data_IF_719239588654
#
_entry.id   IF_719239588654
#
_cell.length_a   1.000
_cell.length_b   1.000
_cell.length_c   1.000
_cell.angle_alpha   90.00
_cell.angle_beta   90.00
_cell.angle_gamma   90.00
#
_symmetry.space_group_name_H-M   'P 1'
#
loop_
_entity.id
_entity.type
_entity.pdbx_description
1 polymer ?
#
# COMPACT_ATOMS: atom_id res chain seq x y z
N UNK A 1 -39.89 2.78 36.43
CA UNK A 1 -39.90 1.25 36.71
C UNK A 1 -41.13 0.94 37.50
N UNK A 2 -41.40 -0.57 37.63
CA UNK A 2 -42.13 -1.15 38.62
C UNK A 2 -41.06 -1.87 39.11
N UNK A 3 -40.67 -1.71 40.37
CA UNK A 3 -39.31 -2.31 41.18
C UNK A 3 -40.20 -3.13 41.92
N UNK A 4 -39.87 -4.71 42.21
CA UNK A 4 -40.35 -5.62 43.82
C UNK A 4 -38.85 -5.27 44.46
N UNK A 5 -39.71 -5.68 45.53
CA UNK A 5 -38.68 -5.57 47.02
C UNK A 5 -38.79 -6.92 47.61
N UNK A 6 -37.57 -8.17 46.80
CA UNK A 6 -38.14 -9.38 47.47
C UNK A 6 -37.27 -9.92 48.86
N UNK A 7 -36.62 -8.75 49.25
CA UNK A 7 -35.35 -8.98 50.04
C UNK A 7 -35.83 -8.31 51.50
N UNK A 8 -36.39 -7.70 51.69
CA UNK A 8 -37.17 -6.72 52.53
C UNK A 8 -38.41 -6.92 52.94
N UNK A 9 -39.04 -7.54 52.33
CA UNK A 9 -40.73 -7.99 52.59
C UNK A 9 -41.13 -9.06 53.69
N UNK A 10 -41.28 -8.58 54.87
CA UNK A 10 -42.14 -9.35 55.95
C UNK A 10 -43.15 -9.84 55.84
N UNK A 11 -43.91 -10.78 56.18
CA UNK A 11 -45.00 -11.61 56.73
C UNK A 11 -45.69 -10.96 57.89
N UNK A 12 -46.97 -11.22 58.55
CA UNK A 12 -47.27 -10.55 59.47
C UNK A 12 -46.88 -11.71 60.71
N UNK A 13 -46.65 -12.77 60.39
CA UNK A 13 -45.81 -13.79 61.11
C UNK A 13 -44.30 -14.52 60.93
N UNK A 14 -43.68 -12.98 60.16
CA UNK A 14 -42.16 -13.00 60.54
C UNK A 14 -41.32 -13.73 59.31
N UNK A 15 -42.20 -14.68 58.33
CA UNK A 15 -41.57 -15.65 57.18
C UNK A 15 -41.00 -14.33 56.34
N UNK A 16 -39.60 -14.42 56.00
CA UNK A 16 -38.49 -14.36 55.47
C UNK A 16 -39.04 -14.87 53.87
N UNK A 17 -39.05 -14.82 52.24
CA UNK A 17 -38.35 -15.24 51.22
C UNK A 17 -39.49 -16.86 50.58
N UNK A 18 -40.82 -16.65 50.95
CA UNK A 18 -41.52 -17.21 50.27
C UNK A 18 -42.34 -16.55 49.14
N UNK A 19 -41.34 -16.32 48.02
CA UNK A 19 -41.86 -16.00 46.61
C UNK A 19 -41.47 -17.14 46.07
N UNK A 20 -42.55 -17.57 44.83
CA UNK A 20 -42.04 -18.82 44.14
C UNK A 20 -41.06 -19.44 43.45
N UNK A 21 -40.13 -18.29 43.49
CA UNK A 21 -38.69 -18.78 42.99
C UNK A 21 -37.73 -18.60 44.20
N UNK A 22 -36.97 -18.95 44.07
CA UNK A 22 -35.15 -18.31 44.85
C UNK A 22 -34.77 -17.03 45.15
N UNK A 23 -34.91 -16.10 46.06
CA UNK A 23 -34.74 -14.74 45.76
C UNK A 23 -33.88 -14.10 44.99
N UNK A 24 -32.07 -14.97 45.11
CA UNK A 24 -31.46 -14.82 44.28
C UNK A 24 -31.97 -15.05 42.58
N UNK A 25 -32.55 -16.03 42.19
CA UNK A 25 -33.01 -16.13 40.93
C UNK A 25 -33.96 -14.73 40.33
N UNK A 26 -34.67 -14.29 41.14
CA UNK A 26 -35.83 -13.14 40.90
C UNK A 26 -34.71 -11.59 40.66
N UNK A 27 -33.74 -11.52 41.66
CA UNK A 27 -33.13 -10.30 41.43
C UNK A 27 -32.18 -10.42 39.98
N UNK A 28 -31.43 -11.26 40.07
CA UNK A 28 -30.75 -11.57 38.90
C UNK A 28 -31.74 -11.38 37.65
N UNK A 29 -33.07 -12.09 37.38
CA UNK A 29 -34.04 -11.47 36.20
C UNK A 29 -34.54 -9.92 36.14
N UNK A 30 -34.60 -9.38 37.55
CA UNK A 30 -34.73 -7.94 38.20
C UNK A 30 -33.35 -7.10 37.21
N UNK A 31 -32.18 -7.64 37.40
CA UNK A 31 -31.48 -6.92 36.69
C UNK A 31 -30.78 -7.32 35.40
N UNK A 32 -31.26 -8.44 34.62
CA UNK A 32 -31.62 -8.30 33.21
C UNK A 32 -32.41 -7.27 32.37
N UNK A 33 -33.61 -7.08 32.88
CA UNK A 33 -34.27 -5.86 32.95
C UNK A 33 -33.67 -4.72 32.77
N UNK A 34 -33.15 -4.91 33.26
CA UNK A 34 -32.86 -2.97 34.06
C UNK A 34 -31.40 -2.91 32.81
N UNK A 35 -30.47 -3.97 32.51
CA UNK A 35 -30.11 -4.58 31.31
C UNK A 35 -30.49 -3.56 29.96
N UNK A 36 -31.72 -4.28 29.63
CA UNK A 36 -32.70 -3.69 29.13
C UNK A 36 -33.25 -2.58 28.62
N UNK A 37 -33.19 -1.54 30.08
CA UNK A 37 -33.54 -0.19 30.41
C UNK A 37 -32.07 0.78 30.07
N UNK A 38 -31.07 0.20 29.99
CA UNK A 38 -30.00 0.76 29.38
C UNK A 38 -29.73 1.26 27.82
N UNK A 39 -30.86 0.67 26.98
CA UNK A 39 -31.00 0.32 25.82
C UNK A 39 -31.71 2.06 25.15
N UNK A 40 -32.68 2.15 26.23
CA UNK A 40 -33.09 3.80 26.05
C UNK A 40 -32.17 4.47 26.42
N UNK A 41 -31.21 4.96 27.19
CA UNK A 41 -30.20 5.75 26.77
C UNK A 41 -29.53 5.84 25.52
N UNK A 42 -29.62 5.16 24.10
CA UNK A 42 -29.77 4.90 23.05
C UNK A 42 -30.21 6.38 22.57
N UNK A 43 -31.21 6.70 22.64
CA UNK A 43 -32.10 7.87 22.00
C UNK A 43 -32.05 9.09 23.61
N UNK A 44 -30.53 9.01 24.23
CA UNK A 44 -30.33 10.31 24.95
C UNK A 44 -31.05 10.30 26.00
N UNK A 45 -31.35 11.72 26.74
CA UNK A 45 -31.82 11.19 28.44
C UNK A 45 -32.70 12.41 27.81
N UNK A 46 -33.83 12.38 29.21
CA UNK A 46 -34.60 13.25 29.21
C UNK A 46 -35.86 13.74 27.83
N UNK A 47 -36.41 12.30 27.77
CA UNK A 47 -37.31 12.57 26.14
C UNK A 47 -38.73 11.80 26.40
N UNK A 48 -39.73 11.75 25.56
CA UNK A 48 -41.05 10.99 25.83
C UNK A 48 -41.05 10.52 24.46
N UNK A 49 -41.03 8.92 24.74
CA UNK A 49 -41.09 8.12 23.47
C UNK A 49 -42.38 7.71 23.06
N UNK A 50 -43.32 7.73 23.99
CA UNK A 50 -45.18 7.87 23.50
C UNK A 50 -45.55 8.99 24.43
N UNK A 51 -46.35 9.44 23.51
CA UNK A 51 -47.59 10.31 24.81
C UNK A 51 -48.35 9.56 24.60
N UNK A 52 -48.90 10.30 25.82
CA UNK A 52 -50.33 9.96 26.43
C UNK A 52 -50.84 10.34 25.51
N UNK A 53 -52.60 9.22 25.47
CA UNK A 53 -53.44 9.89 24.54
C UNK A 53 -54.70 10.27 25.46
N UNK A 54 -55.02 10.64 26.52
CA UNK A 54 -56.13 10.92 27.41
C UNK A 54 -56.57 9.45 27.42
N UNK A 55 -56.54 7.91 27.11
CA UNK A 55 -56.82 6.51 27.28
C UNK A 55 -55.85 5.65 27.74
N UNK A 56 -54.89 5.58 26.87
CA UNK A 56 -53.78 4.41 26.98
C UNK A 56 -52.46 5.42 27.14
N UNK A 57 -51.67 4.93 28.03
CA UNK A 57 -50.80 6.01 28.94
C UNK A 57 -49.33 6.11 27.93
N UNK A 58 -48.60 7.04 28.43
CA UNK A 58 -47.52 7.28 27.56
C UNK A 58 -46.54 6.94 28.18
N UNK A 59 -45.06 6.63 27.64
CA UNK A 59 -43.48 6.04 28.29
C UNK A 59 -42.75 7.53 28.00
N UNK A 60 -41.77 7.67 29.29
CA UNK A 60 -40.97 8.75 29.35
C UNK A 60 -39.64 8.16 29.60
N UNK A 61 -38.29 8.71 28.97
CA UNK A 61 -37.03 8.45 29.28
C UNK A 61 -36.37 9.50 30.15
N UNK A 62 -36.15 9.29 31.59
CA UNK A 62 -35.73 10.41 32.49
C UNK A 62 -34.34 9.51 32.79
N UNK A 63 -33.68 10.79 33.18
CA UNK A 63 -32.10 10.90 34.47
C UNK A 63 -32.77 11.01 35.32
N UNK A 64 -32.39 9.73 36.33
CA UNK A 64 -32.92 10.30 37.29
C UNK A 64 -32.43 11.03 38.64
N UNK A 65 -32.49 11.19 40.19
CA UNK A 65 -31.99 11.44 41.07
C UNK A 65 -30.03 10.99 40.53
N UNK A 66 -29.75 9.69 40.97
CA UNK A 66 -28.76 9.16 40.78
C UNK A 66 -28.05 9.26 39.56
N UNK A 67 -28.25 9.85 38.13
CA UNK A 67 -27.92 9.89 37.29
C UNK A 67 -27.87 8.61 36.18
N UNK A 68 -29.00 7.80 36.32
CA UNK A 68 -29.34 6.93 35.79
C UNK A 68 -30.70 6.89 34.73
N UNK A 69 -30.23 6.24 33.66
CA UNK A 69 -31.54 6.07 32.81
C UNK A 69 -32.45 5.42 33.50
N UNK A 70 -33.67 6.06 33.55
CA UNK A 70 -34.80 5.00 34.02
C UNK A 70 -35.68 5.68 32.91
N UNK A 71 -36.65 4.50 32.38
CA UNK A 71 -38.10 4.20 31.78
C UNK A 71 -39.52 4.27 32.55
N UNK A 72 -40.11 5.14 32.80
CA UNK A 72 -41.23 5.98 33.13
C UNK A 72 -42.61 5.55 32.37
N UNK A 73 -43.48 5.14 33.11
CA UNK A 73 -44.93 5.02 32.59
C UNK A 73 -45.75 6.70 32.53
N UNK A 74 -46.15 7.22 31.86
CA UNK A 74 -46.91 8.21 31.95
C UNK A 74 -48.49 8.14 32.29
N UNK A 75 -48.95 8.33 33.10
CA UNK A 75 -50.49 8.15 33.48
C UNK A 75 -51.04 8.96 31.81
N UNK A 76 -52.20 8.43 31.70
CA UNK A 76 -53.07 8.49 30.06
C UNK A 76 -53.29 10.23 30.65
N UNK A 77 -53.98 10.36 31.33
CA UNK A 77 -54.27 11.79 32.12
C UNK A 77 -53.33 12.77 32.98
N UNK A 78 -52.95 13.96 33.16
CA UNK A 78 -53.49 14.87 31.73
C UNK A 78 -52.79 14.31 30.85
N UNK A 79 -53.05 14.72 29.46
CA UNK A 79 -52.97 14.99 28.15
C UNK A 79 -51.58 16.11 27.95
N UNK A 80 -50.22 16.01 27.68
CA UNK A 80 -49.84 17.11 27.23
C UNK A 80 -50.69 18.18 26.61
N UNK A 81 -50.40 19.50 27.37
CA UNK A 81 -50.68 20.64 26.56
C UNK A 81 -50.61 22.03 27.11
N UNK A 82 -50.43 23.20 26.95
CA UNK A 82 -49.82 24.24 26.93
C UNK A 82 -49.55 24.78 28.35
N UNK A 83 -50.58 24.18 28.93
CA UNK A 83 -50.94 24.59 30.86
C UNK A 83 -49.47 23.80 31.60
N UNK A 84 -48.66 22.78 31.11
CA UNK A 84 -47.91 21.57 31.69
C UNK A 84 -46.70 22.44 31.30
N UNK A 85 -45.67 21.99 32.92
CA UNK A 85 -44.84 22.99 33.58
C UNK A 85 -43.32 21.67 33.62
N UNK A 86 -44.31 20.91 34.65
CA UNK A 86 -43.38 19.70 34.69
C UNK A 86 -44.14 18.12 33.90
N UNK A 87 -42.84 17.02 34.01
CA UNK A 87 -43.09 15.79 34.09
C UNK A 87 -42.91 15.47 35.87
N UNK A 88 -44.05 14.99 36.42
CA UNK A 88 -43.74 14.77 37.98
C UNK A 88 -44.01 12.90 38.35
N UNK A 89 -43.09 12.91 38.49
CA UNK A 89 -43.43 11.48 39.46
C UNK A 89 -43.74 10.66 41.01
N UNK A 90 -44.66 9.89 40.62
CA UNK A 90 -45.29 9.60 42.34
C UNK A 90 -44.70 8.02 42.29
N UNK A 91 -44.12 7.89 43.58
CA UNK A 91 -43.52 6.72 43.97
C UNK A 91 -44.74 6.25 44.82
N UNK A 92 -45.49 4.97 44.78
CA UNK A 92 -45.99 4.60 45.77
C UNK A 92 -45.53 2.96 46.07
N UNK A 93 -46.05 2.52 47.54
CA UNK A 93 -45.79 1.07 47.92
C UNK A 93 -47.08 0.47 47.71
N UNK A 94 -46.63 -0.60 47.05
CA UNK A 94 -48.21 -1.73 47.28
C UNK A 94 -47.99 -2.82 47.98
N UNK A 95 -48.95 -3.74 48.78
CA UNK A 95 -48.85 -4.42 49.31
C UNK A 95 -49.20 -5.44 48.39
N UNK A 96 -48.98 -6.78 48.14
CA UNK A 96 -49.06 -8.07 47.33
C UNK A 96 -49.94 -9.00 48.55
N UNK A 97 -50.91 -9.53 47.75
CA UNK A 97 -51.32 -10.98 48.86
C UNK A 97 -51.17 -11.87 48.18
N UNK A 98 -50.67 -13.29 48.83
CA UNK A 98 -50.50 -14.35 47.91
C UNK A 98 -50.38 -15.64 48.99
N UNK A 99 -50.57 -16.45 48.85
CA UNK A 99 -51.21 -17.76 49.79
C UNK A 99 -51.77 -17.02 51.39
N UNK A 100 -52.88 -16.57 51.06
CA UNK A 100 -53.60 -16.03 52.43
C UNK A 100 -52.66 -15.14 53.33
N UNK A 101 -51.20 -14.95 52.89
CA UNK A 101 -50.61 -13.93 53.47
C UNK A 101 -50.26 -12.39 53.06
N UNK A 102 -50.06 -11.21 53.39
CA UNK A 102 -49.79 -10.10 53.07
C UNK A 102 -48.64 -9.95 53.45
N UNK A 103 -47.72 -9.58 51.94
CA UNK A 103 -46.54 -8.84 51.80
C UNK A 103 -46.68 -7.25 51.87
N UNK A 104 -46.42 -6.93 52.98
CA UNK A 104 -46.25 -5.53 53.13
C UNK A 104 -45.03 -4.53 52.33
N UNK A 105 -45.31 -3.73 51.49
CA UNK A 105 -44.45 -3.14 50.62
C UNK A 105 -43.70 -3.89 49.94
N UNK A 106 -44.70 -4.63 48.80
CA UNK A 106 -43.72 -5.72 48.10
C UNK A 106 -43.45 -5.23 46.46
N UNK A 107 -44.22 -4.29 45.92
CA UNK A 107 -43.64 -3.29 45.33
C UNK A 107 -43.97 -2.52 45.35
N UNK A 108 -42.50 -1.21 44.95
CA UNK A 108 -42.83 0.01 44.39
C UNK A 108 -43.41 0.30 43.31
N UNK A 109 -44.21 1.26 42.59
CA UNK A 109 -44.78 2.05 42.03
C UNK A 109 -44.15 2.77 41.63
N UNK A 110 -43.52 3.47 39.90
CA UNK A 110 -43.27 4.98 39.83
C UNK A 110 -43.83 5.21 38.32
N UNK A 111 -45.01 6.18 38.54
CA UNK A 111 -45.97 6.47 37.48
C UNK A 111 -45.57 7.70 37.52
N UNK A 112 -45.07 8.11 35.84
CA UNK A 112 -44.96 9.54 35.97
C UNK A 112 -46.49 10.33 35.45
N UNK A 113 -46.83 11.80 35.53
CA UNK A 113 -48.07 12.51 35.24
C UNK A 113 -47.61 13.64 34.79
N UNK A 114 -48.44 14.43 34.03
CA UNK A 114 -48.21 15.77 33.55
C UNK A 114 -48.44 16.81 34.29
N UNK A 115 -47.82 18.03 35.17
CA UNK A 115 -48.29 18.88 36.19
C UNK A 115 -48.22 20.15 36.02
N UNK A 116 -48.94 21.33 36.09
CA UNK A 116 -48.56 22.29 35.90
C UNK A 116 -47.73 23.11 37.47
N UNK A 117 -47.98 22.25 38.21
CA UNK A 117 -47.14 22.75 39.61
C UNK A 117 -46.02 21.88 40.18
N UNK A 118 -44.39 22.15 40.25
CA UNK A 118 -43.61 21.31 40.75
C UNK A 118 -44.44 20.56 42.01
N UNK A 119 -44.12 18.91 42.10
CA UNK A 119 -43.99 18.47 42.81
C UNK A 119 -42.63 18.37 43.50
N UNK A 120 -42.61 16.76 44.63
CA UNK A 120 -41.53 16.56 45.23
C UNK A 120 -40.23 15.65 44.45
N UNK A 121 -40.67 14.76 43.38
CA UNK A 121 -39.81 14.58 42.14
C UNK A 121 -40.04 15.08 40.53
N UNK A 122 -39.78 16.04 40.00
CA UNK A 122 -40.56 16.80 39.19
C UNK A 122 -39.52 17.31 38.17
N UNK A 123 -39.17 17.07 36.66
CA UNK A 123 -38.29 17.29 35.60
C UNK A 123 -39.21 18.79 35.26
N UNK A 124 -38.73 19.39 34.66
CA UNK A 124 -39.03 20.42 33.92
C UNK A 124 -39.37 20.31 32.72
N UNK A 125 -40.56 20.61 31.61
CA UNK A 125 -41.11 19.71 30.87
C UNK A 125 -40.24 20.27 29.35
N UNK A 126 -39.42 21.52 29.61
CA UNK A 126 -38.73 22.16 28.58
C UNK A 126 -37.20 21.62 28.78
N UNK A 127 -37.06 20.47 29.55
CA UNK A 127 -35.64 19.82 29.52
C UNK A 127 -35.68 18.35 28.73
N UNK A 128 -36.62 18.29 28.17
CA UNK A 128 -37.38 16.99 27.44
C UNK A 128 -36.65 17.76 26.04
N UNK A 129 -36.07 16.84 25.23
CA UNK A 129 -35.37 16.74 24.17
C UNK A 129 -36.79 16.97 22.94
N UNK A 130 -37.71 16.05 22.89
CA UNK A 130 -38.78 16.09 21.99
C UNK A 130 -39.78 17.21 22.63
N UNK A 131 -39.43 18.34 23.39
CA UNK A 131 -40.46 19.54 23.71
C UNK A 131 -39.58 20.67 23.13
N UNK A 132 -40.79 21.09 22.61
CA UNK A 132 -40.07 22.54 22.20
C UNK A 132 -41.38 23.36 21.88
N UNK A 133 -40.57 24.73 22.67
CA UNK A 133 -42.37 25.96 22.67
C UNK A 133 -43.08 25.12 23.28
N UNK A 134 -43.14 24.30 24.23
CA UNK A 134 -44.49 23.92 25.18
C UNK A 134 -45.37 22.87 24.13
N UNK A 135 -45.07 22.52 22.89
CA UNK A 135 -45.31 21.62 21.84
C UNK A 135 -44.27 20.15 22.28
N UNK A 136 -44.92 19.18 22.14
CA UNK A 136 -44.51 17.75 22.42
C UNK A 136 -44.52 17.45 20.79
N UNK A 137 -43.17 17.70 20.43
CA UNK A 137 -42.74 16.76 18.93
C UNK A 137 -42.89 15.60 19.15
N UNK A 138 -42.97 14.76 17.61
CA UNK A 138 -43.01 13.28 17.37
C UNK A 138 -41.25 13.04 18.25
N UNK A 139 -41.07 12.12 18.75
CA UNK A 139 -39.75 11.53 19.04
C UNK A 139 -39.41 10.86 17.64
N UNK A 140 -38.30 11.43 16.90
CA UNK A 140 -37.38 11.28 15.52
C UNK A 140 -37.12 9.88 15.01
N UNK A 141 -38.34 9.67 14.02
CA UNK A 141 -37.96 8.13 14.24
C UNK A 141 -37.00 8.02 12.67
N UNK A 142 -36.47 6.92 12.85
CA UNK A 142 -35.51 6.54 11.47
C UNK A 142 -35.82 6.92 10.54
N UNK A 143 -37.61 7.02 10.06
CA UNK A 143 -37.93 7.97 9.18
C UNK A 143 -38.25 9.67 8.81
N UNK A 144 -37.95 10.20 10.09
CA UNK A 144 -37.48 11.36 10.22
C UNK A 144 -36.10 12.07 9.99
N UNK A 145 -35.15 11.16 10.53
CA UNK A 145 -33.52 11.13 10.03
C UNK A 145 -33.52 10.63 8.43
N UNK A 146 -34.23 9.92 8.14
CA UNK A 146 -33.83 9.25 6.47
C UNK A 146 -34.77 10.27 5.89
N UNK A 147 -35.39 11.30 6.26
CA UNK A 147 -36.34 12.54 5.54
C UNK A 147 -35.37 13.98 5.76
N UNK A 148 -34.60 13.86 6.91
CA UNK A 148 -33.98 14.71 6.72
C UNK A 148 -32.53 14.31 5.72
N UNK A 149 -32.16 13.47 5.74
CA UNK A 149 -30.99 13.24 4.72
C UNK A 149 -31.87 13.42 3.05
N UNK A 150 -33.02 12.92 3.32
CA UNK A 150 -33.54 13.57 1.83
C UNK A 150 -33.38 15.06 1.66
N UNK A 151 -34.10 15.88 2.27
CA UNK A 151 -34.35 17.40 2.86
C UNK A 151 -32.83 18.12 2.97
N UNK A 152 -31.47 17.35 2.77
CA UNK A 152 -30.46 18.39 2.81
C UNK A 152 -30.20 19.00 1.93
N UNK A 153 -29.41 20.34 1.81
CA UNK A 153 -29.41 21.28 0.17
C UNK A 153 -28.29 20.14 -0.40
N UNK A 154 -28.69 20.30 -2.06
CA UNK A 154 -28.05 19.88 -2.87
C UNK A 154 -26.78 19.62 -2.98
N UNK A 155 -25.86 21.13 -2.08
CA UNK A 155 -24.58 21.58 -1.53
C UNK A 155 -24.46 20.49 -1.15
N UNK A 156 -24.58 20.05 0.34
CA UNK A 156 -24.10 19.14 1.38
C UNK A 156 -24.16 17.72 0.45
N UNK A 157 -25.16 17.30 -0.03
CA UNK A 157 -25.18 16.13 -0.70
C UNK A 157 -24.24 16.01 -1.84
N UNK A 158 -23.87 16.74 -2.66
CA UNK A 158 -22.07 17.16 -3.66
C UNK A 158 -20.80 17.16 -2.89
N UNK A 159 -21.10 17.60 -1.68
CA UNK A 159 -20.03 17.87 -0.79
C UNK A 159 -19.64 16.42 -0.28
N UNK A 160 -20.94 15.62 0.46
CA UNK A 160 -20.18 14.05 0.61
C UNK A 160 -20.38 13.14 0.00
N UNK A 161 -20.76 13.23 -1.54
CA UNK A 161 -20.21 12.54 -2.74
C UNK A 161 -19.03 12.83 -2.89
N UNK A 162 -18.36 14.06 -3.10
CA UNK A 162 -17.12 14.46 -3.42
C UNK A 162 -16.26 13.45 -2.44
N UNK A 163 -16.59 13.73 -1.17
CA UNK A 163 -15.54 13.50 -0.35
C UNK A 163 -15.69 11.85 -0.20
N UNK A 164 -16.83 11.22 -0.34
CA UNK A 164 -17.09 9.96 -0.43
C UNK A 164 -15.91 9.17 -1.61
N UNK A 165 -16.13 10.13 -2.82
CA UNK A 165 -15.57 9.51 -3.96
C UNK A 165 -14.09 9.89 -3.89
N UNK A 166 -13.11 10.35 -2.34
CA UNK A 166 -12.01 10.40 -2.55
C UNK A 166 -11.80 9.79 -1.55
N UNK A 167 -12.55 9.19 -0.40
CA UNK A 167 -12.40 8.03 0.22
C UNK A 167 -12.84 6.54 -0.51
N UNK A 168 -13.08 6.52 -1.10
CA UNK A 168 -13.45 4.91 -2.26
C UNK A 168 -12.36 4.94 -3.10
N UNK A 169 -11.11 4.23 -3.28
CA UNK A 169 -10.45 4.14 -3.21
C UNK A 169 -10.17 3.28 -5.28
N UNK A 170 -11.71 3.11 -5.70
CA UNK A 170 -11.48 3.40 -6.63
C UNK A 170 -13.03 3.49 -7.32
N UNK A 171 -13.50 4.55 -8.17
CA UNK A 171 -14.76 4.33 -8.88
C UNK A 171 -14.75 3.57 -10.63
N UNK A 172 -16.03 2.97 -10.16
CA UNK A 172 -16.04 2.62 -11.40
C UNK A 172 -16.91 3.55 -12.81
N UNK A 173 -16.53 4.02 -14.21
CA UNK A 173 -17.32 4.91 -14.76
C UNK A 173 -17.33 4.09 -15.83
N UNK A 174 -18.28 4.02 -16.98
CA UNK A 174 -18.83 3.59 -17.98
C UNK A 174 -18.39 4.61 -19.29
N UNK A 175 -18.80 4.77 -20.41
CA UNK A 175 -18.34 5.83 -21.50
C UNK A 175 -17.83 6.80 -21.18
N UNK A 176 -15.91 6.91 -20.40
CA UNK A 176 -16.18 8.72 -19.88
C UNK A 176 -15.47 9.38 -21.88
N UNK A 177 -15.82 10.27 -21.94
CA UNK A 177 -15.38 10.97 -22.68
C UNK A 177 -14.11 11.28 -22.61
N UNK A 178 -13.56 11.90 -23.91
CA UNK A 178 -12.43 12.99 -23.48
C UNK A 178 -12.57 14.31 -23.33
N UNK A 179 -13.67 15.05 -23.00
CA UNK A 179 -14.12 16.43 -22.44
C UNK A 179 -13.87 15.84 -21.20
N UNK A 180 -14.53 15.27 -20.53
CA UNK A 180 -14.41 14.51 -19.36
C UNK A 180 -13.28 14.48 -18.31
N UNK A 181 -12.78 13.45 -19.10
CA UNK A 181 -11.05 12.86 -19.11
C UNK A 181 -10.51 14.35 -18.91
N UNK A 182 -10.35 15.26 -19.60
CA UNK A 182 -9.49 16.28 -19.77
C UNK A 182 -10.18 17.50 -18.50
N UNK A 183 -11.05 17.07 -18.13
CA UNK A 183 -11.46 17.67 -17.04
C UNK A 183 -11.49 17.37 -15.65
N UNK A 184 -11.05 16.27 -15.47
CA UNK A 184 -10.37 15.81 -14.64
C UNK A 184 -9.37 16.23 -13.50
N UNK A 185 -9.40 17.35 -12.60
CA UNK A 185 -8.24 18.11 -11.95
C UNK A 185 -8.11 17.72 -10.60
N UNK A 186 -9.40 17.01 -9.74
CA UNK A 186 -9.14 16.53 -8.46
C UNK A 186 -8.87 15.29 -8.54
N UNK A 187 -8.11 15.03 -7.57
CA UNK A 187 -7.33 13.94 -7.21
C UNK A 187 -8.54 12.67 -7.09
N UNK A 188 -8.41 11.51 -7.72
CA UNK A 188 -9.32 10.65 -8.03
C UNK A 188 -8.29 9.42 -8.44
N UNK A 189 -8.65 8.34 -7.96
CA UNK A 189 -8.56 6.69 -8.98
C UNK A 189 -10.28 6.44 -9.96
N UNK A 190 -10.36 6.25 -10.78
CA UNK A 190 -11.34 5.67 -11.87
C UNK A 190 -11.18 4.51 -12.77
N UNK A 191 -11.94 3.03 -12.59
CA UNK A 191 -11.87 2.33 -13.26
C UNK A 191 -12.70 2.46 -14.64
N UNK A 192 -11.91 2.75 -15.78
CA UNK A 192 -13.00 3.11 -17.04
C UNK A 192 -12.94 1.87 -18.04
N UNK A 193 -14.30 1.50 -18.35
CA UNK A 193 -15.11 0.56 -19.20
C UNK A 193 -15.80 1.23 -20.40
N UNK A 194 -15.53 0.57 -21.82
CA UNK A 194 -16.01 1.01 -22.60
C UNK A 194 -16.29 3.20 -22.93
N UNK A 195 -14.92 3.41 -22.78
CA UNK A 195 -14.54 4.63 -22.47
C UNK A 195 -13.55 5.42 -23.42
N UNK A 196 -13.33 6.98 -23.65
CA UNK A 196 -12.88 7.40 -25.16
C UNK A 196 -11.25 6.19 -25.47
N UNK A 197 -11.64 6.15 -26.25
CA UNK A 197 -10.35 5.00 -26.85
C UNK A 197 -8.62 6.06 -26.95
N UNK A 198 -7.30 5.41 -25.85
CA UNK A 198 -6.70 5.92 -25.38
C UNK A 198 -5.48 5.05 -25.61
N UNK A 199 -4.39 4.93 -26.48
CA UNK A 199 -3.43 4.23 -26.88
C UNK A 199 -4.08 2.58 -27.86
N UNK A 200 -5.19 2.65 -28.13
CA UNK A 200 -6.25 1.58 -28.44
C UNK A 200 -6.66 0.84 -27.22
N UNK A 201 -7.19 1.26 -26.36
CA UNK A 201 -7.93 0.28 -25.59
C UNK A 201 -8.86 1.86 -24.64
N UNK A 202 -9.92 1.52 -24.75
CA UNK A 202 -11.46 1.87 -24.26
C UNK A 202 -11.71 1.35 -22.44
N UNK A 203 -10.60 0.37 -22.29
CA UNK A 203 -10.73 0.11 -20.96
C UNK A 203 -9.47 0.28 -20.15
N UNK A 204 -9.30 1.08 -18.86
CA UNK A 204 -8.48 1.54 -18.19
C UNK A 204 -8.67 2.19 -17.33
N UNK A 205 -7.34 2.55 -16.12
CA UNK A 205 -7.35 3.24 -15.28
C UNK A 205 -7.28 4.19 -15.16
N UNK A 206 -7.97 5.32 -14.46
CA UNK A 206 -6.97 6.93 -14.36
C UNK A 206 -6.40 7.15 -13.21
N UNK A 207 -5.16 7.51 -12.61
CA UNK A 207 -4.70 7.95 -11.70
C UNK A 207 -5.03 9.55 -11.73
N UNK A 208 -5.68 10.05 -11.22
CA UNK A 208 -5.28 11.80 -11.19
C UNK A 208 -5.00 12.38 -9.92
N UNK A 209 -3.34 12.91 -9.53
CA UNK A 209 -2.95 13.39 -8.47
C UNK A 209 -2.92 14.69 -8.72
N UNK A 210 -3.06 15.51 -7.40
CA UNK A 210 -2.46 16.71 -7.30
C UNK A 210 -1.06 16.95 -7.08
N UNK A 211 -0.45 18.03 -7.52
CA UNK A 211 1.17 18.38 -7.63
C UNK A 211 1.44 19.98 -6.90
N UNK A 212 0.94 20.20 -5.66
CA UNK A 212 0.88 21.45 -5.41
C UNK A 212 -0.77 21.85 -5.42
N UNK A 213 -0.13 23.92 -5.75
CA UNK A 213 -1.74 23.97 -5.81
C UNK A 213 -2.07 24.24 -7.44
N UNK A 214 -1.36 24.04 -7.99
CA UNK A 214 -2.19 24.66 -9.26
C UNK A 214 -1.61 23.49 -10.50
N UNK A 215 -0.79 22.35 -9.84
CA UNK A 215 -0.52 20.93 -11.44
C UNK A 215 -1.24 20.04 -10.62
N UNK A 216 -1.15 19.38 -12.01
CA UNK A 216 -2.34 18.20 -12.01
C UNK A 216 -1.55 16.97 -12.47
N UNK A 217 -1.26 16.06 -12.27
CA UNK A 217 -0.62 14.82 -13.17
C UNK A 217 -1.90 13.34 -13.25
N UNK A 218 -1.92 13.55 -14.30
CA UNK A 218 -2.70 12.31 -14.80
C UNK A 218 -2.34 11.23 -15.64
N UNK A 219 -2.40 9.91 -14.75
CA UNK A 219 -2.11 8.54 -15.39
C UNK A 219 -2.61 7.41 -15.75
N UNK A 220 -2.47 6.95 -17.04
CA UNK A 220 -3.67 5.94 -17.16
C UNK A 220 -2.71 4.62 -17.40
N UNK A 221 -3.45 3.80 -16.83
CA UNK A 221 -2.75 2.00 -16.64
C UNK A 221 -3.77 1.37 -17.30
N UNK A 222 -2.81 0.63 -18.67
CA UNK A 222 -3.58 0.18 -19.51
C UNK A 222 -3.10 -1.42 -19.47
N UNK A 223 -3.77 -2.57 -19.68
CA UNK A 223 -3.06 -3.89 -20.05
C UNK A 223 -1.82 -4.21 -19.79
N UNK A 224 -0.99 -5.35 -19.24
CA UNK A 224 0.49 -5.33 -18.66
C UNK A 224 1.15 -4.32 -18.37
N UNK A 225 0.80 -4.12 -17.49
CA UNK A 225 1.16 -2.80 -16.84
C UNK A 225 1.58 -1.70 -17.52
N UNK A 226 1.12 -1.27 -18.76
CA UNK A 226 1.25 -0.16 -19.66
C UNK A 226 0.89 1.33 -18.92
N UNK A 227 1.90 2.34 -18.22
CA UNK A 227 1.31 3.68 -18.07
C UNK A 227 1.84 4.70 -18.84
N UNK A 228 0.79 5.48 -19.03
CA UNK A 228 0.72 7.23 -19.96
C UNK A 228 0.40 8.34 -19.01
N UNK A 229 1.48 9.11 -18.76
CA UNK A 229 1.28 10.42 -18.32
C UNK A 229 1.40 11.45 -19.09
N UNK A 230 0.52 12.55 -18.08
CA UNK A 230 0.36 13.96 -19.11
C UNK A 230 0.58 14.43 -17.63
N UNK A 231 0.78 15.78 -17.52
CA UNK A 231 0.69 16.78 -16.92
C UNK A 231 0.09 18.29 -16.91
N UNK A 232 -0.81 18.68 -16.09
CA UNK A 232 -1.72 20.09 -16.78
C UNK A 232 -1.13 20.96 -15.86
N UNK A 233 -0.66 22.20 -16.47
CA UNK A 233 0.12 23.45 -16.08
C UNK A 233 -0.47 24.53 -15.30
N UNK A 234 -1.28 24.61 -15.23
CA UNK A 234 -2.52 25.31 -14.84
C UNK A 234 -3.14 26.22 -16.05
N UNK A 235 -2.88 25.98 -16.72
CA UNK A 235 -3.60 26.59 -18.42
C UNK A 235 -3.55 25.58 -19.45
N UNK A 236 -2.95 24.39 -19.40
CA UNK A 236 -3.26 23.26 -21.00
C UNK A 236 -2.34 21.78 -20.27
N UNK A 237 -2.66 20.93 -20.82
CA UNK A 237 -2.37 19.69 -20.53
C UNK A 237 -1.27 19.69 -21.35
N UNK A 238 -0.25 18.77 -20.62
CA UNK A 238 0.96 18.38 -21.87
C UNK A 238 0.67 17.56 -22.56
N UNK A 239 1.38 16.77 -23.89
CA UNK A 239 1.19 15.61 -24.86
C UNK A 239 1.83 14.46 -23.33
N UNK A 240 0.70 12.96 -23.73
CA UNK A 240 0.92 12.05 -23.24
C UNK A 240 1.89 11.67 -24.44
N UNK A 241 2.96 10.57 -22.77
CA UNK A 241 4.30 10.18 -22.76
C UNK A 241 4.06 8.79 -21.68
N UNK A 242 4.39 7.68 -22.33
CA UNK A 242 4.75 6.37 -22.02
C UNK A 242 5.50 6.45 -21.04
N UNK A 243 5.09 6.19 -19.75
CA UNK A 243 6.06 5.84 -18.61
C UNK A 243 6.42 4.25 -18.60
N UNK A 244 7.55 4.25 -19.76
CA UNK A 244 8.79 3.03 -19.52
C UNK A 244 8.92 3.14 -17.92
N UNK A 245 8.39 1.16 -17.33
CA UNK A 245 9.22 0.98 -16.07
C UNK A 245 10.27 1.84 -15.83
N UNK A 246 9.88 2.93 -14.67
CA UNK A 246 11.20 3.18 -14.00
C UNK A 246 12.69 2.31 -13.70
N UNK A 247 12.80 0.89 -13.82
CA UNK A 247 13.53 0.31 -13.47
C UNK A 247 14.65 0.30 -14.62
N UNK A 248 15.95 0.96 -14.21
CA UNK A 248 17.17 1.29 -14.69
C UNK A 248 17.59 -0.36 -14.64
N UNK A 249 16.68 -1.80 -14.95
CA UNK A 249 16.76 -2.87 -15.46
C UNK A 249 17.76 -3.42 -16.56
N UNK A 250 18.79 -4.40 -16.68
CA UNK A 250 19.19 -4.78 -17.62
C UNK A 250 19.71 -6.33 -17.82
N UNK A 251 18.90 -6.61 -18.85
CA UNK A 251 18.89 -8.04 -19.23
C UNK A 251 19.67 -8.85 -20.69
N UNK A 252 20.22 -9.53 -20.24
CA UNK A 252 21.19 -10.62 -21.68
C UNK A 252 20.28 -11.60 -22.05
N UNK A 253 20.49 -11.97 -22.97
CA UNK A 253 20.17 -13.24 -23.59
C UNK A 253 21.50 -13.42 -24.69
N UNK A 254 21.86 -14.53 -24.55
CA UNK A 254 23.02 -15.33 -25.13
C UNK A 254 22.42 -16.10 -26.46
N UNK A 255 22.63 -15.85 -27.60
CA UNK A 255 22.15 -16.92 -28.78
C UNK A 255 23.82 -17.60 -29.76
N UNK A 256 23.92 -18.52 -29.48
CA UNK A 256 25.42 -18.85 -30.29
C UNK A 256 26.86 -18.27 -29.49
N UNK A 257 26.92 -17.32 -30.11
CA UNK A 257 28.21 -16.82 -29.96
C UNK A 257 27.85 -15.15 -29.81
N UNK A 258 26.45 -14.46 -29.79
CA UNK A 258 25.82 -13.30 -29.97
C UNK A 258 25.60 -13.00 -28.98
N UNK A 259 25.68 -11.70 -28.31
CA UNK A 259 25.14 -11.21 -26.31
C UNK A 259 24.06 -10.15 -27.20
N UNK A 260 22.80 -10.40 -26.88
CA UNK A 260 21.70 -9.29 -27.01
C UNK A 260 21.01 -9.23 -25.45
N UNK A 261 21.18 -6.94 -25.55
CA UNK A 261 20.89 -6.65 -24.29
C UNK A 261 19.36 -6.00 -24.50
N UNK A 262 18.95 -6.53 -23.78
CA UNK A 262 17.70 -5.18 -23.16
C UNK A 262 17.45 -4.56 -22.24
N UNK A 263 17.18 -3.15 -22.40
CA UNK A 263 17.41 -2.69 -20.89
C UNK A 263 15.97 -1.78 -21.11
N UNK A 264 15.29 -0.93 -19.26
CA UNK A 264 14.58 0.06 -19.49
C UNK A 264 14.99 1.39 -20.34
N UNK A 265 14.06 2.58 -19.57
CA UNK A 265 14.35 3.62 -20.01
C UNK A 265 15.51 4.42 -19.31
N UNK A 266 16.76 4.79 -20.01
CA UNK A 266 18.12 4.89 -19.58
C UNK A 266 18.27 6.71 -19.78
N UNK A 267 18.77 6.91 -19.14
CA UNK A 267 18.51 8.61 -19.19
C UNK A 267 19.99 9.42 -19.79
N UNK A 268 20.25 10.03 -20.22
CA UNK A 268 21.08 10.81 -21.41
C UNK A 268 22.71 10.65 -20.80
N UNK A 269 22.94 10.49 -19.16
CA UNK A 269 23.57 10.36 -18.46
C UNK A 269 24.11 9.20 -18.61
N UNK A 270 23.46 7.80 -18.57
CA UNK A 270 23.72 6.54 -18.07
C UNK A 270 23.95 6.32 -19.15
N UNK A 271 25.57 5.38 -19.07
CA UNK A 271 25.97 4.47 -19.94
C UNK A 271 25.97 3.20 -20.49
N UNK A 272 25.74 2.28 -21.02
CA UNK A 272 26.05 0.50 -20.77
C UNK A 272 27.58 0.73 -20.93
N UNK A 273 28.36 -0.25 -19.82
CA UNK A 273 29.36 -0.50 -19.65
C UNK A 273 29.88 -1.60 -19.88
N UNK A 274 31.57 -2.52 -20.68
CA UNK A 274 32.10 -3.46 -20.58
C UNK A 274 32.73 -3.57 -19.19
N UNK A 275 32.69 -4.38 -18.36
CA UNK A 275 33.49 -4.64 -17.32
C UNK A 275 34.73 -6.00 -17.41
N UNK A 276 35.21 -6.08 -16.54
CA UNK A 276 36.27 -7.62 -16.80
C UNK A 276 36.64 -7.42 -15.01
N UNK A 277 36.08 -8.88 -14.50
CA UNK A 277 36.45 -9.28 -13.38
C UNK A 277 38.20 -9.42 -13.13
N UNK A 278 39.15 -8.32 -12.46
CA UNK A 278 40.69 -7.81 -12.31
C UNK A 278 40.80 -8.54 -11.20
N UNK A 279 41.44 -9.22 -10.58
CA UNK A 279 42.61 -8.93 -8.92
C UNK A 279 43.03 -8.06 -8.59
N UNK A 280 42.57 -7.25 -7.56
CA UNK A 280 43.16 -6.08 -7.44
C UNK A 280 44.67 -5.98 -6.69
N UNK A 281 45.08 -4.68 -7.30
CA UNK A 281 46.55 -4.95 -6.73
C UNK A 281 46.60 -5.19 -5.44
N UNK A 282 47.44 -5.61 -4.76
CA UNK A 282 48.07 -6.60 -4.15
C UNK A 282 48.45 -5.12 -3.02
N UNK A 283 48.58 -4.17 -3.42
CA UNK A 283 48.57 -3.02 -2.29
C UNK A 283 48.42 -1.88 -2.94
N UNK A 284 48.14 -0.66 -2.07
CA UNK A 284 47.59 0.28 -2.50
C UNK A 284 48.57 1.31 -2.64
N UNK A 285 48.72 2.06 -3.58
CA UNK A 285 49.65 3.33 -3.83
C UNK A 285 49.23 4.32 -2.18
N UNK A 286 49.76 4.08 -1.29
CA UNK A 286 49.84 5.21 -0.34
C UNK A 286 50.60 6.02 -0.99
N UNK A 287 50.95 7.41 -1.18
CA UNK A 287 52.04 8.13 -1.52
C UNK A 287 52.27 7.99 -3.00
N UNK A 288 51.29 8.50 -3.59
CA UNK A 288 51.93 9.26 -4.74
C UNK A 288 53.44 10.53 -4.76
N UNK A 289 53.17 11.00 -5.39
CA UNK A 289 55.02 11.86 -5.25
C UNK A 289 54.19 13.29 -4.73
N UNK A 290 53.21 13.52 -5.02
CA UNK A 290 52.30 14.62 -3.97
C UNK A 290 51.65 14.60 -2.86
N UNK A 291 52.29 13.09 -1.89
CA UNK A 291 51.59 12.66 -0.91
C UNK A 291 52.79 13.55 0.16
N UNK A 292 52.05 13.61 1.81
CA UNK A 292 52.31 14.05 2.94
C UNK A 292 53.96 13.59 3.18
N UNK A 293 54.58 13.81 3.14
CA UNK A 293 56.23 13.38 3.97
C UNK A 293 56.05 11.83 4.31
N UNK A 294 55.07 12.15 5.75
CA UNK A 294 54.95 10.76 6.30
C UNK A 294 54.07 9.67 5.68
N UNK A 295 53.93 9.23 4.26
CA UNK A 295 53.53 8.78 3.52
C UNK A 295 53.67 8.13 2.23
N UNK A 296 54.57 9.27 1.87
CA UNK A 296 55.34 9.00 0.19
C UNK A 296 56.33 7.81 0.58
N UNK A 297 56.09 6.73 -0.75
CA UNK A 297 56.78 5.50 -1.14
C UNK A 297 56.06 4.38 0.44
N UNK A 298 55.57 4.61 0.95
CA UNK A 298 54.68 3.42 1.67
C UNK A 298 53.60 2.78 1.37
N UNK A 299 53.98 1.45 1.03
CA UNK A 299 53.38 0.32 0.28
C UNK A 299 52.26 -0.88 1.20
N UNK A 300 50.88 -0.51 1.38
CA UNK A 300 50.31 -1.10 2.52
C UNK A 300 49.78 -2.48 1.58
N UNK A 301 50.23 -4.04 2.08
CA UNK A 301 49.51 -5.20 1.56
C UNK A 301 47.81 -4.77 1.95
N UNK A 302 47.26 -4.96 0.88
CA UNK A 302 45.97 -4.89 0.41
C UNK A 302 45.11 -6.46 0.87
N UNK A 303 44.16 -6.49 1.99
CA UNK A 303 43.24 -7.96 1.27
C UNK A 303 43.18 -8.32 0.06
N UNK A 304 43.30 -9.67 -0.59
CA UNK A 304 43.26 -10.10 -2.01
C UNK A 304 41.56 -10.19 -1.87
N UNK A 305 41.27 -9.07 -3.15
CA UNK A 305 39.85 -8.89 -3.31
C UNK A 305 39.81 -9.25 -4.99
N UNK A 306 38.60 -9.82 -5.09
CA UNK A 306 38.50 -9.14 -7.16
C UNK A 306 37.23 -8.76 -7.56
N UNK A 307 37.67 -7.57 -8.26
CA UNK A 307 36.83 -6.69 -8.70
C UNK A 307 36.67 -6.43 -10.54
N UNK A 308 35.11 -6.08 -10.37
CA UNK A 308 34.51 -5.48 -11.62
C UNK A 308 35.19 -4.23 -12.07
N UNK A 309 36.22 -4.12 -12.73
CA UNK A 309 36.68 -3.13 -13.58
C UNK A 309 36.31 -2.72 -14.88
N UNK A 310 36.11 -1.20 -15.51
CA UNK A 310 35.93 -0.98 -16.57
C UNK A 310 37.10 -1.31 -17.96
N UNK A 311 36.42 -2.20 -18.26
CA UNK A 311 37.70 -2.87 -19.25
C UNK A 311 37.71 -1.86 -20.60
N UNK A 312 39.22 -1.40 -20.52
CA UNK A 312 39.64 -0.61 -21.60
C UNK A 312 38.39 0.79 -22.16
N UNK A 313 37.81 0.73 -20.96
CA UNK A 313 36.83 2.17 -21.26
C UNK A 313 35.26 2.13 -22.07
N UNK A 314 35.46 0.60 -22.50
CA UNK A 314 34.73 0.18 -23.43
C UNK A 314 32.98 0.89 -23.08
N UNK A 315 32.44 1.74 -24.18
CA UNK A 315 30.67 1.68 -23.93
C UNK A 315 30.04 1.38 -24.79
N UNK A 316 29.17 0.38 -24.52
CA UNK A 316 28.41 -0.10 -25.51
C UNK A 316 27.00 0.97 -26.31
N UNK A 317 26.42 0.46 -27.58
CA UNK A 317 25.40 1.23 -27.50
C UNK A 317 24.47 0.85 -27.07
N UNK A 318 23.16 1.98 -26.91
CA UNK A 318 22.08 1.76 -26.42
C UNK A 318 20.79 1.30 -27.80
N UNK A 319 20.13 0.58 -27.29
CA UNK A 319 19.15 -0.02 -28.08
C UNK A 319 17.53 0.88 -27.67
N UNK A 320 16.55 0.71 -28.38
CA UNK A 320 15.54 0.82 -27.68
C UNK A 320 14.91 0.41 -26.54
N UNK A 321 14.43 1.24 -25.87
CA UNK A 321 13.70 0.69 -24.58
C UNK A 321 12.55 -0.36 -24.57
N UNK A 322 13.14 -1.76 -23.68
CA UNK A 322 12.27 -2.92 -23.80
C UNK A 322 12.80 -3.79 -25.19
N UNK A 323 13.43 -3.42 -26.22
CA UNK A 323 13.43 -4.41 -27.29
C UNK A 323 14.64 -4.85 -26.79
N UNK A 324 15.35 -6.21 -27.84
CA UNK A 324 16.40 -7.19 -27.35
C UNK A 324 17.32 -6.66 -28.91
N UNK A 325 18.39 -6.37 -28.61
CA UNK A 325 19.39 -5.29 -29.59
C UNK A 325 21.16 -6.28 -29.33
N UNK A 326 21.60 -5.73 -30.29
CA UNK A 326 23.26 -6.46 -30.26
C UNK A 326 23.70 -5.24 -29.99
N UNK A 327 24.42 -5.11 -29.13
CA UNK A 327 25.40 -4.10 -28.43
C UNK A 327 26.64 -3.72 -29.35
N UNK A 328 27.06 -2.61 -29.78
CA UNK A 328 27.97 -2.23 -30.53
C UNK A 328 28.99 -1.57 -29.25
N UNK A 329 30.48 -1.26 -29.78
CA UNK A 329 31.58 -0.93 -29.00
C UNK A 329 31.14 1.06 -29.48
N UNK A 330 30.78 2.00 -28.89
CA UNK A 330 30.42 3.64 -29.06
C UNK A 330 31.80 4.46 -28.70
N UNK A 331 32.20 3.93 -27.65
CA UNK A 331 33.56 4.56 -27.18
C UNK A 331 34.87 3.91 -26.34
N UNK A 332 35.77 4.46 -26.21
CA UNK A 332 37.12 3.84 -25.38
C UNK A 332 37.45 4.91 -24.57
N UNK A 333 38.32 4.13 -23.50
CA UNK A 333 39.40 5.01 -22.91
C UNK A 333 40.05 5.78 -23.65
N UNK A 334 41.10 5.09 -24.45
CA UNK A 334 42.48 5.43 -24.61
C UNK A 334 41.63 5.05 -26.30
N UNK A 335 41.79 6.50 -27.27
CA UNK A 335 41.22 6.22 -28.62
C UNK A 335 42.69 6.07 -29.36
N UNK A 336 43.93 5.94 -29.06
CA UNK A 336 45.23 5.95 -29.95
C UNK A 336 45.36 4.09 -29.91
N UNK A 337 44.99 3.22 -28.95
CA UNK A 337 45.47 2.26 -29.06
C UNK A 337 44.34 1.14 -28.84
N UNK A 338 42.69 1.46 -28.48
CA UNK A 338 41.76 1.11 -28.79
C UNK A 338 40.52 1.35 -29.96
N UNK A 339 40.70 2.26 -30.47
CA UNK A 339 39.70 3.01 -31.42
C UNK A 339 39.28 1.61 -32.31
N UNK A 340 40.25 0.78 -32.91
CA UNK A 340 39.53 -0.38 -33.74
C UNK A 340 38.23 -1.66 -33.35
N UNK A 341 38.19 -1.01 -31.92
CA UNK A 341 37.42 -1.96 -31.63
C UNK A 341 36.00 -1.31 -31.55
N UNK A 342 35.30 0.29 -32.27
CA UNK A 342 34.50 0.91 -32.44
C UNK A 342 34.28 0.56 -33.54
N UNK A 343 32.68 -0.08 -33.26
CA UNK A 343 31.35 -0.41 -34.10
C UNK A 343 31.49 -1.92 -34.18
N UNK A 344 32.57 -2.29 -33.09
CA UNK A 344 32.42 -4.29 -33.20
C UNK A 344 31.34 -4.77 -31.75
N UNK A 345 31.09 -5.70 -31.87
CA UNK A 345 30.44 -6.79 -30.97
C UNK A 345 31.16 -7.11 -29.52
N UNK A 346 30.37 -7.48 -28.66
CA UNK A 346 31.60 -8.17 -27.44
C UNK A 346 32.29 -9.39 -27.90
N UNK A 347 32.25 -10.53 -28.98
CA UNK A 347 33.09 -11.70 -28.72
C UNK A 347 34.60 -11.15 -29.60
N UNK A 348 34.72 -9.61 -30.43
CA UNK A 348 35.62 -8.74 -30.45
C UNK A 348 36.27 -8.10 -29.70
N UNK A 349 35.44 -7.32 -28.76
CA UNK A 349 35.56 -6.66 -27.60
C UNK A 349 36.41 -7.46 -26.65
N UNK A 350 36.00 -8.51 -26.45
CA UNK A 350 36.92 -9.59 -25.16
C UNK A 350 37.46 -10.13 -26.32
N UNK A 351 38.16 -10.27 -26.96
CA UNK A 351 38.85 -11.26 -28.08
C UNK A 351 40.43 -11.20 -27.41
N UNK A 352 41.03 -10.31 -26.86
CA UNK A 352 42.09 -9.96 -25.85
C UNK A 352 42.28 -10.48 -24.84
N UNK A 353 41.11 -11.23 -24.12
CA UNK A 353 41.09 -11.61 -22.60
C UNK A 353 42.24 -12.57 -23.21
N UNK A 354 41.76 -13.91 -24.11
CA UNK A 354 42.79 -14.54 -24.60
C UNK A 354 43.43 -14.42 -25.34
N UNK A 355 44.95 -14.98 -25.29
CA UNK A 355 45.85 -14.19 -25.99
C UNK A 355 46.74 -15.72 -26.39
N UNK A 356 47.36 -15.42 -27.24
CA UNK A 356 48.70 -16.39 -27.59
C UNK A 356 49.86 -16.44 -26.85
N UNK A 357 50.34 -16.89 -26.28
CA UNK A 357 52.00 -16.76 -25.57
C UNK A 357 52.98 -17.01 -25.90
N UNK A 358 54.12 -16.71 -25.52
CA UNK A 358 55.60 -16.77 -26.00
C UNK A 358 55.69 -18.92 -25.39
N UNK A 359 55.76 -19.06 -26.58
CA UNK A 359 55.46 -21.10 -27.02
C UNK A 359 54.16 -21.39 -27.38
N UNK A 360 53.53 -20.60 -28.07
CA UNK A 360 52.24 -21.12 -29.27
C UNK A 360 50.91 -21.26 -28.16
N UNK A 361 51.05 -21.35 -26.73
CA UNK A 361 49.94 -21.96 -25.94
C UNK A 361 49.06 -20.68 -25.95
N UNK A 362 47.73 -21.01 -26.05
CA UNK A 362 46.35 -19.93 -25.68
C UNK A 362 46.80 -19.81 -23.78
N UNK A 363 46.87 -18.50 -23.60
CA UNK A 363 46.35 -17.96 -22.19
C UNK A 363 45.39 -16.94 -21.65
N UNK A 364 44.12 -16.83 -20.38
CA UNK A 364 43.80 -15.95 -20.07
C UNK A 364 44.95 -14.58 -19.21
N UNK A 365 44.67 -13.62 -19.99
CA UNK A 365 45.34 -12.17 -19.40
C UNK A 365 44.76 -12.45 -17.49
N UNK A 366 46.34 -12.26 -17.00
CA UNK A 366 46.29 -12.81 -15.35
C UNK A 366 45.91 -13.99 -14.89
N UNK A 367 46.25 -14.97 -15.62
CA UNK A 367 46.26 -16.14 -15.34
C UNK A 367 47.68 -16.60 -15.61
N UNK A 368 48.36 -17.32 -14.89
CA UNK A 368 49.30 -18.31 -15.19
C UNK A 368 49.53 -19.48 -16.13
N UNK A 369 47.80 -20.28 -15.97
CA UNK A 369 47.81 -21.65 -16.44
C UNK A 369 47.63 -21.74 -17.97
N UNK A 370 48.08 -22.47 -18.96
CA UNK A 370 48.38 -22.49 -20.42
C UNK A 370 46.96 -23.41 -20.83
N UNK A 371 46.43 -22.72 -21.46
CA UNK A 371 45.36 -23.73 -22.02
C UNK A 371 45.56 -24.65 -23.33
N UNK A 372 45.58 -26.18 -23.34
CA UNK A 372 46.11 -27.04 -23.69
C UNK A 372 44.66 -27.86 -24.68
N UNK A 373 44.98 -27.95 -25.99
CA UNK A 373 43.91 -29.03 -26.81
C UNK A 373 43.97 -30.78 -25.80
N UNK A 374 42.53 -31.26 -26.05
CA UNK A 374 42.35 -32.62 -25.26
C UNK A 374 43.47 -33.77 -25.65
N UNK A 375 43.92 -33.66 -26.98
CA UNK A 375 45.04 -34.42 -27.41
C UNK A 375 46.79 -34.05 -26.56
N UNK A 376 46.54 -32.99 -25.82
CA UNK A 376 47.71 -32.73 -24.94
C UNK A 376 47.46 -33.43 -23.48
N UNK A 377 47.87 -33.64 -22.83
CA UNK A 377 48.15 -34.29 -21.22
C UNK A 377 47.60 -32.81 -20.65
N UNK A 378 46.76 -33.16 -19.12
CA UNK A 378 46.70 -32.29 -18.56
C UNK A 378 47.84 -32.51 -17.35
N UNK A 379 48.69 -31.50 -17.47
CA UNK A 379 49.70 -31.26 -16.20
C UNK A 379 49.33 -30.06 -15.75
N UNK A 380 50.10 -30.17 -14.48
CA UNK A 380 50.87 -29.21 -13.33
C UNK A 380 50.21 -27.67 -14.24
N UNK A 381 49.45 -26.57 -13.86
CA UNK A 381 49.65 -25.37 -14.79
C UNK A 381 48.88 -25.28 -16.50
N UNK A 382 48.36 -26.67 -16.79
CA UNK A 382 47.66 -26.60 -17.78
C UNK A 382 46.07 -26.49 -17.67
N UNK A 383 45.51 -26.50 -18.88
CA UNK A 383 43.83 -26.48 -18.32
C UNK A 383 43.20 -26.88 -19.79
N UNK A 384 42.48 -27.49 -20.38
CA UNK A 384 41.53 -27.98 -21.27
C UNK A 384 40.39 -26.79 -22.04
N UNK A 385 40.05 -25.75 -20.68
CA UNK A 385 38.82 -25.29 -20.45
C UNK A 385 38.62 -23.99 -19.62
N UNK A 386 38.63 -23.03 -20.05
CA UNK A 386 39.15 -21.90 -19.04
C UNK A 386 38.22 -20.49 -19.56
N UNK A 387 37.48 -19.93 -18.62
CA UNK A 387 37.02 -18.36 -18.72
C UNK A 387 37.36 -17.11 -18.18
N UNK A 388 37.13 -16.47 -18.65
CA UNK A 388 37.24 -14.67 -18.17
C UNK A 388 35.95 -14.19 -17.52
N UNK A 389 36.17 -14.44 -16.24
CA UNK A 389 34.85 -13.06 -15.93
C UNK A 389 34.54 -11.74 -16.46
N UNK A 390 33.07 -11.56 -16.69
CA UNK A 390 32.93 -9.91 -17.35
C UNK A 390 31.58 -9.98 -16.74
N UNK A 391 30.95 -8.75 -17.12
CA UNK A 391 29.94 -8.37 -16.66
C UNK A 391 29.49 -6.63 -17.67
N UNK A 392 28.34 -6.84 -17.60
CA UNK A 392 27.36 -5.71 -18.47
C UNK A 392 27.27 -4.51 -17.01
N UNK A 393 27.15 -3.48 -17.24
CA UNK A 393 26.42 -2.68 -15.84
C UNK A 393 25.78 -1.15 -16.87
N UNK A 394 25.21 -1.03 -16.11
CA UNK A 394 24.42 0.75 -16.48
C UNK A 394 25.34 1.63 -15.34
N UNK A 395 26.54 2.43 -15.73
CA UNK A 395 26.22 2.95 -14.91
C UNK A 395 26.42 4.95 -15.18
N UNK A 396 27.00 5.84 -14.48
CA UNK A 396 27.30 6.82 -14.62
C UNK A 396 28.68 7.21 -15.39
N UNK A 397 29.20 7.96 -16.25
CA UNK A 397 30.45 8.17 -16.20
C UNK A 397 30.81 9.33 -15.64
N UNK A 398 32.37 9.29 -15.10
CA UNK A 398 32.99 10.97 -14.19
C UNK A 398 33.40 11.51 -15.70
N UNK A 399 33.45 12.85 -15.25
CA UNK A 399 34.20 14.02 -16.60
C UNK A 399 35.54 12.99 -16.47
N UNK A 400 36.13 12.91 -15.14
CA UNK A 400 37.33 12.69 -15.28
C UNK A 400 37.96 11.31 -15.70
N UNK A 401 36.72 10.34 -16.01
CA UNK A 401 37.47 9.06 -16.61
C UNK A 401 36.50 8.07 -15.52
N UNK A 402 35.92 7.42 -15.66
CA UNK A 402 35.66 6.13 -14.95
C UNK A 402 34.25 6.02 -14.35
N UNK A 403 34.10 5.26 -13.89
CA UNK A 403 32.38 4.77 -13.37
C UNK A 403 32.02 5.27 -12.17
N UNK A 404 30.74 5.53 -12.19
CA UNK A 404 30.27 5.48 -10.19
C UNK A 404 30.07 4.21 -9.43
N UNK A 405 30.08 4.35 -8.57
CA UNK A 405 29.47 3.25 -7.54
C UNK A 405 27.88 3.41 -7.51
N UNK A 406 27.74 1.93 -8.17
CA UNK A 406 26.77 1.57 -8.02
C UNK A 406 25.80 0.85 -9.46
N UNK A 407 24.87 0.76 -9.85
CA UNK A 407 23.85 0.28 -11.14
C UNK A 407 23.76 -1.28 -11.24
N UNK A 408 22.97 -1.67 -11.82
CA UNK A 408 23.38 -3.20 -11.96
C UNK A 408 23.97 -3.72 -13.04
N UNK A 409 24.82 -5.17 -12.69
CA UNK A 409 25.27 -5.39 -13.23
C UNK A 409 24.90 -6.78 -13.46
N UNK A 410 24.85 -7.11 -14.69
CA UNK A 410 24.75 -8.58 -15.18
C UNK A 410 25.93 -9.43 -16.03
N UNK A 411 26.42 -10.57 -14.74
CA UNK A 411 27.35 -11.23 -14.88
C UNK A 411 27.48 -12.33 -15.83
N UNK A 412 28.77 -11.96 -16.27
CA UNK A 412 28.79 -13.32 -17.77
C UNK A 412 30.41 -13.74 -17.85
N UNK A 413 30.41 -15.31 -18.40
CA UNK A 413 31.66 -15.90 -18.37
C UNK A 413 31.78 -15.73 -19.90
N UNK A 414 32.76 -14.91 -20.12
CA UNK A 414 33.94 -15.36 -21.97
C UNK A 414 34.82 -17.01 -21.51
N UNK A 415 34.11 -17.35 -22.51
CA UNK A 415 34.64 -19.13 -22.46
C UNK A 415 35.26 -19.38 -23.25
N UNK A 416 36.70 -20.28 -23.51
CA UNK A 416 37.44 -20.67 -24.57
C UNK A 416 36.81 -22.25 -24.61
N UNK A 417 36.53 -23.02 -24.85
CA UNK A 417 35.68 -24.25 -25.20
C UNK A 417 36.65 -25.36 -26.34
N UNK A 418 36.52 -26.40 -26.60
CA UNK A 418 37.23 -27.06 -27.60
C UNK A 418 35.85 -28.24 -27.96
N UNK A 419 35.71 -27.65 -28.96
CA UNK A 419 34.64 -29.01 -30.34
C UNK A 419 35.21 -29.80 -30.77
N UNK A 420 35.10 -30.40 -31.10
CA UNK A 420 35.77 -32.14 -31.92
C UNK A 420 35.28 -31.91 -33.28
N UNK A 421 36.14 -31.84 -34.41
CA UNK A 421 35.77 -32.26 -35.59
C UNK A 421 36.48 -33.46 -36.11
N UNK A 422 35.06 -34.20 -36.66
CA UNK A 422 35.55 -35.57 -37.42
C UNK A 422 36.47 -35.27 -38.52
N UNK A 423 37.70 -35.68 -38.99
CA UNK A 423 37.97 -35.63 -40.24
C UNK A 423 37.55 -36.95 -41.33
N UNK A 424 37.19 -36.95 -42.26
CA UNK A 424 37.07 -38.25 -42.76
C UNK A 424 38.25 -38.83 -43.28
N UNK A 425 38.66 -39.84 -42.83
CA UNK A 425 39.62 -41.04 -42.46
C UNK A 425 39.57 -41.61 -41.31
N UNK A 426 40.74 -42.36 -40.74
CA UNK A 426 41.15 -43.33 -39.67
C UNK A 426 40.92 -42.88 -38.15
N UNK A 427 39.79 -42.31 -37.54
CA UNK A 427 39.06 -42.34 -36.54
C UNK A 427 40.19 -41.32 -35.52
N UNK A 428 40.90 -40.28 -36.34
CA UNK A 428 41.93 -38.79 -35.64
C UNK A 428 40.86 -37.90 -35.42
N UNK A 429 40.62 -37.61 -34.43
CA UNK A 429 39.65 -36.57 -34.14
C UNK A 429 40.40 -35.16 -33.80
N UNK A 430 40.19 -34.01 -34.13
CA UNK A 430 41.00 -32.96 -34.64
C UNK A 430 40.17 -31.71 -33.47
N UNK A 431 40.51 -31.52 -32.53
CA UNK A 431 39.73 -30.35 -30.85
C UNK A 431 40.43 -29.10 -31.77
N UNK A 432 39.51 -28.01 -32.14
CA UNK A 432 39.73 -26.74 -31.81
C UNK A 432 39.33 -25.97 -30.86
N UNK A 433 39.72 -24.76 -30.50
CA UNK A 433 38.62 -24.07 -30.13
C UNK A 433 38.05 -22.62 -30.20
N UNK A 434 36.81 -22.74 -29.66
CA UNK A 434 35.64 -22.25 -29.81
C UNK A 434 35.40 -21.20 -28.30
N UNK A 435 34.97 -19.67 -29.02
CA UNK A 435 34.89 -18.88 -28.25
C UNK A 435 32.98 -18.60 -27.91
N UNK A 436 32.87 -18.55 -26.63
CA UNK A 436 31.26 -18.35 -26.54
C UNK A 436 31.15 -17.74 -25.35
N UNK A 437 29.97 -17.27 -24.89
CA UNK A 437 29.01 -16.07 -23.99
C UNK A 437 28.11 -17.52 -22.94
N UNK A 438 28.43 -17.29 -21.74
CA UNK A 438 27.63 -17.52 -20.79
C UNK A 438 26.70 -16.55 -20.06
N UNK A 439 26.02 -16.67 -19.36
CA UNK A 439 25.75 -16.25 -17.94
C UNK A 439 26.46 -16.66 -16.84
N UNK A 440 26.84 -16.17 -15.60
CA UNK A 440 27.32 -16.79 -14.41
C UNK A 440 26.39 -17.42 -13.70
#
# INVERSE_FOLDING_TARGET
>A
MKTASYTDTRTATGGVGKYPLSTETLDFIQDQIKLLELLAGVGGVNYILKAPNGTVGGVAVIENTDKQTEVVEIAPRPVFGISVRYLTITTTSEDIKADAETYKEARTLRVAQFTTAKGAESYDINSFVNVNGRQLEAFPTNAVLAGQIKNMPQTVLTYLKDVLAEKLTAKTVQGLTQKQLDGLKTACVLSCTGSVSLFGSADYTVVVTAQGSARVRQEIIQGDDCHYVRTWNGAAWGAWSQQLETAMHLDVKIVRSTVYLRHGALGADCDIVLLRKKKRSSYRRTGGAKSYTKNKGKRQKRQPKSQYVHFKGIRLSKGEPGKWYVPKCIGVADPKTDSNLIGKELPTLCASLFYVGTGGFYRIQGNRKKIVLKTTKNTKGTCHKAYAPIGVQIARLKPTGGKDSGGEIVRMKYRISQYKSKVLGPQTATYSFLRTFSLD
#
